data_IF_048691050514
#
_entry.id   IF_048691050514
#
_cell.length_a   1.000
_cell.length_b   1.000
_cell.length_c   1.000
_cell.angle_alpha   90.00
_cell.angle_beta   90.00
_cell.angle_gamma   90.00
#
_symmetry.space_group_name_H-M   'P 1'
#
loop_
_entity.id
_entity.type
_entity.pdbx_description
1 polymer ?
#
# COMPACT_ATOMS: atom_id res chain seq x y z
N UNK A 1 42.77 -69.56 -2.31
CA UNK A 1 42.81 -68.33 -3.27
C UNK A 1 41.64 -68.05 -3.82
N UNK A 2 41.04 -67.56 -3.92
CA UNK A 2 40.16 -66.27 -3.39
C UNK A 2 40.25 -65.26 -3.54
N UNK A 3 39.27 -64.49 -4.44
CA UNK A 3 39.16 -63.11 -4.50
C UNK A 3 38.85 -62.75 -6.18
N UNK A 4 38.04 -62.42 -6.98
CA UNK A 4 36.54 -61.96 -6.71
C UNK A 4 36.90 -60.17 -6.78
N UNK A 5 36.14 -59.37 -7.76
CA UNK A 5 35.59 -58.00 -7.34
C UNK A 5 35.23 -57.96 -8.96
N UNK A 6 34.00 -58.07 -9.55
CA UNK A 6 32.72 -57.20 -9.47
C UNK A 6 32.48 -55.59 -10.06
N UNK A 7 32.02 -55.44 -11.29
CA UNK A 7 31.07 -54.50 -11.39
C UNK A 7 31.13 -53.00 -11.48
N UNK A 8 31.09 -52.46 -12.28
CA UNK A 8 30.80 -50.82 -12.50
C UNK A 8 30.37 -50.29 -13.76
N UNK A 9 29.07 -50.83 -14.66
CA UNK A 9 28.45 -50.15 -15.65
C UNK A 9 28.08 -48.44 -15.44
N UNK A 10 28.21 -47.53 -16.01
CA UNK A 10 27.71 -46.30 -15.28
C UNK A 10 26.22 -46.18 -16.47
N UNK A 11 25.38 -46.39 -15.24
CA UNK A 11 24.04 -45.96 -15.39
C UNK A 11 23.98 -44.42 -15.86
N UNK A 12 23.67 -43.73 -16.88
CA UNK A 12 23.43 -42.05 -17.40
C UNK A 12 21.76 -42.01 -16.94
N UNK A 13 21.60 -41.70 -15.54
CA UNK A 13 20.84 -41.02 -14.85
C UNK A 13 20.12 -39.45 -15.90
N UNK A 14 19.85 -39.69 -16.90
CA UNK A 14 18.71 -38.15 -17.48
C UNK A 14 18.11 -37.78 -16.34
N UNK A 15 18.10 -36.47 -15.68
CA UNK A 15 17.42 -35.62 -15.06
C UNK A 15 16.85 -34.97 -15.53
N UNK A 16 15.40 -35.72 -15.51
CA UNK A 16 13.88 -34.75 -15.96
C UNK A 16 13.97 -33.14 -14.90
N UNK A 17 14.44 -32.33 -15.15
CA UNK A 17 14.28 -30.72 -14.10
C UNK A 17 13.06 -31.08 -14.47
N UNK A 18 11.84 -31.37 -13.74
CA UNK A 18 10.96 -30.83 -13.93
C UNK A 18 10.93 -29.26 -12.99
N UNK A 19 10.46 -28.48 -13.93
CA UNK A 19 10.63 -27.01 -13.86
C UNK A 19 8.82 -26.90 -13.35
N UNK A 20 9.13 -26.80 -11.57
CA UNK A 20 8.02 -26.23 -11.15
C UNK A 20 8.28 -24.64 -11.81
N UNK A 21 6.65 -24.53 -12.32
CA UNK A 21 6.35 -23.41 -12.49
C UNK A 21 5.32 -22.81 -11.35
N UNK A 22 5.77 -21.87 -10.57
CA UNK A 22 5.32 -21.79 -9.34
C UNK A 22 4.70 -20.71 -10.11
N UNK A 23 2.70 -21.12 -10.36
CA UNK A 23 2.00 -20.82 -10.59
C UNK A 23 1.43 -19.68 -9.61
N UNK A 24 1.68 -18.52 -10.46
CA UNK A 24 0.89 -16.86 -9.44
C UNK A 24 -0.40 -17.36 -9.40
N UNK A 25 -1.06 -17.06 -8.29
CA UNK A 25 -2.55 -17.12 -8.19
C UNK A 25 -3.54 -16.19 -8.64
N UNK A 26 -4.23 -16.72 -9.49
CA UNK A 26 -5.44 -15.35 -9.77
C UNK A 26 -5.06 -14.21 -8.74
N UNK A 27 -5.43 -12.82 -9.55
CA UNK A 27 -5.20 -11.83 -8.48
C UNK A 27 -6.67 -11.77 -7.68
N UNK A 28 -7.26 -12.24 -7.78
CA UNK A 28 -8.50 -11.79 -7.00
C UNK A 28 -8.68 -12.76 -6.10
N UNK A 29 -8.05 -14.01 -5.94
CA UNK A 29 -7.71 -14.83 -5.32
C UNK A 29 -6.34 -14.28 -4.26
N UNK A 30 -5.23 -13.51 -4.53
CA UNK A 30 -4.55 -13.11 -3.88
C UNK A 30 -4.98 -12.34 -3.10
N UNK A 31 -5.43 -11.39 -3.91
CA UNK A 31 -6.27 -10.24 -2.68
C UNK A 31 -7.34 -10.33 -1.33
N UNK A 32 -7.85 -11.98 -2.04
CA UNK A 32 -8.69 -12.96 -0.58
C UNK A 32 -7.83 -12.96 0.55
N UNK A 33 -6.66 -13.18 0.71
CA UNK A 33 -5.62 -13.68 1.21
C UNK A 33 -5.41 -12.90 2.28
N UNK A 34 -5.64 -13.63 3.56
CA UNK A 34 -5.10 -12.75 5.00
C UNK A 34 -3.63 -12.68 5.26
N UNK A 35 -3.07 -11.53 5.17
CA UNK A 35 -1.77 -11.11 5.10
C UNK A 35 -1.06 -10.38 6.76
N UNK A 36 -1.03 -11.46 7.08
CA UNK A 36 -0.81 -10.64 9.10
C UNK A 36 0.42 -9.61 9.30
N UNK A 37 1.14 -9.71 7.91
CA UNK A 37 2.18 -8.38 8.19
C UNK A 37 2.27 -7.93 7.05
N UNK A 38 1.12 -7.74 6.16
CA UNK A 38 0.70 -6.78 5.07
C UNK A 38 0.88 -7.47 3.74
N UNK A 39 0.93 -6.72 2.43
CA UNK A 39 0.48 -7.17 1.02
C UNK A 39 2.22 -7.48 1.25
N UNK A 40 2.74 -8.76 0.71
CA UNK A 40 3.99 -8.62 0.01
C UNK A 40 4.42 -8.53 -1.20
N UNK A 41 5.06 -6.96 -0.52
CA UNK A 41 5.18 -6.29 -2.23
C UNK A 41 5.54 -6.74 -3.28
N UNK A 42 7.30 -8.36 -3.33
CA UNK A 42 7.36 -8.77 -4.06
C UNK A 42 6.61 -10.02 -4.94
N UNK A 43 5.59 -10.25 -4.25
CA UNK A 43 4.96 -11.22 -4.78
C UNK A 43 4.02 -10.31 -6.09
N UNK A 44 3.25 -9.32 -5.14
CA UNK A 44 2.63 -7.90 -6.10
C UNK A 44 3.49 -7.36 -7.23
N UNK A 45 4.99 -7.52 -7.28
CA UNK A 45 5.66 -6.86 -8.37
C UNK A 45 5.43 -7.91 -9.38
N UNK A 46 5.04 -9.54 -9.43
CA UNK A 46 5.18 -10.45 -10.52
C UNK A 46 3.87 -9.81 -11.20
N UNK A 47 2.90 -9.23 -10.73
CA UNK A 47 1.59 -9.51 -11.23
C UNK A 47 1.83 -8.36 -12.99
N UNK A 48 0.99 -8.76 -13.73
CA UNK A 48 1.04 -7.97 -15.28
C UNK A 48 0.15 -6.65 -14.73
N UNK A 49 0.51 -5.53 -14.26
CA UNK A 49 -0.26 -4.26 -14.04
C UNK A 49 -1.12 -3.98 -14.51
N UNK A 50 -1.63 -3.29 -16.00
CA UNK A 50 -2.26 -3.13 -16.75
C UNK A 50 -3.52 -4.39 -16.83
N UNK A 51 -3.21 -5.90 -17.40
CA UNK A 51 -3.89 -6.72 -17.41
C UNK A 51 -5.08 -6.78 -16.01
N UNK A 52 -4.63 -6.63 -14.81
CA UNK A 52 -4.86 -6.71 -13.49
C UNK A 52 -5.74 -5.61 -13.00
N UNK A 53 -5.60 -4.38 -12.78
CA UNK A 53 -5.79 -3.36 -12.68
C UNK A 53 -7.82 -3.06 -12.95
N UNK A 54 -8.15 -3.33 -14.21
CA UNK A 54 -9.39 -3.27 -13.89
C UNK A 54 -10.17 -4.42 -13.53
N UNK A 55 -9.76 -5.53 -12.85
CA UNK A 55 -10.71 -6.07 -12.39
C UNK A 55 -10.35 -5.63 -10.57
N UNK A 56 -8.95 -5.37 -10.39
CA UNK A 56 -9.37 -4.59 -8.63
C UNK A 56 -9.80 -3.47 -8.86
N UNK A 57 -9.84 -2.55 -9.69
CA UNK A 57 -11.02 -1.55 -9.76
C UNK A 57 -12.52 -2.19 -9.36
N UNK A 58 -13.01 -3.04 -10.52
CA UNK A 58 -14.26 -3.57 -10.16
C UNK A 58 -14.78 -4.68 -8.77
N UNK A 59 -13.77 -4.94 -8.20
CA UNK A 59 -13.55 -5.61 -6.86
C UNK A 59 -14.03 -4.65 -5.92
N UNK A 60 -12.82 -3.32 -5.80
CA UNK A 60 -13.49 -2.40 -5.52
C UNK A 60 -14.65 -1.34 -5.02
N UNK A 61 -15.75 -1.62 -6.27
CA UNK A 61 -16.62 -1.38 -6.39
C UNK A 61 -17.90 -2.69 -5.85
N UNK A 62 -17.33 -3.61 -6.14
CA UNK A 62 -18.41 -4.34 -5.65
C UNK A 62 -18.53 -4.97 -3.82
N UNK A 63 -19.78 -4.78 -3.65
CA UNK A 63 -19.97 -5.09 -1.79
C UNK A 63 -19.46 -6.60 -1.72
N UNK A 64 -19.81 -7.63 -2.27
CA UNK A 64 -19.12 -8.68 -2.34
C UNK A 64 -17.70 -8.94 -1.86
N UNK A 65 -17.08 -7.63 -1.86
CA UNK A 65 -15.74 -8.04 -2.23
C UNK A 65 -15.37 -7.03 -0.87
N UNK A 66 -15.91 -6.66 -0.27
CA UNK A 66 -15.41 -5.78 0.98
C UNK A 66 -14.87 -6.24 2.29
N UNK A 67 -14.65 -7.49 2.18
CA UNK A 67 -13.55 -8.55 2.77
C UNK A 67 -12.12 -8.06 2.07
N UNK A 68 -12.18 -8.15 0.99
CA UNK A 68 -11.07 -7.61 0.11
C UNK A 68 -10.47 -6.24 0.23
N UNK A 69 -11.37 -5.73 -0.05
CA UNK A 69 -10.83 -3.69 -0.08
C UNK A 69 -9.44 -3.52 0.27
N UNK A 70 -9.11 -3.71 2.04
CA UNK A 70 -8.49 -3.14 1.98
C UNK A 70 -6.60 -3.77 1.13
N UNK A 71 -6.85 -4.87 0.84
CA UNK A 71 -5.86 -5.68 0.11
C UNK A 71 -5.90 -5.04 -1.39
N UNK A 72 -7.17 -5.28 -1.95
CA UNK A 72 -7.38 -4.59 -3.08
C UNK A 72 -6.39 -2.85 -3.51
N UNK A 73 -7.03 -2.00 -2.18
CA UNK A 73 -6.41 -0.56 -2.74
C UNK A 73 -4.98 -0.71 -2.45
N UNK A 74 -4.30 -1.26 -0.99
CA UNK A 74 -2.88 -1.76 -1.37
C UNK A 74 -1.69 -2.16 -2.71
N UNK A 75 -2.90 -3.38 -3.22
CA UNK A 75 -2.13 -3.60 -4.49
C UNK A 75 -2.45 -2.75 -5.36
N UNK A 76 -3.79 -2.21 -5.62
CA UNK A 76 -3.91 -1.33 -6.66
C UNK A 76 -2.74 0.13 -6.75
N UNK A 77 -2.41 0.58 -5.32
CA UNK A 77 -1.35 1.78 -4.82
C UNK A 77 0.34 1.13 -5.26
N UNK A 78 0.82 -0.37 -5.23
CA UNK A 78 1.63 -0.71 -5.70
C UNK A 78 1.95 -1.08 -6.90
N UNK A 79 0.84 -1.27 -8.00
CA UNK A 79 1.60 -1.81 -9.31
C UNK A 79 0.66 -0.73 -10.58
N UNK A 80 -0.45 0.46 -9.56
CA UNK A 80 -1.18 1.06 -10.32
C UNK A 80 -0.25 2.04 -10.91
N UNK A 81 -0.59 2.94 -12.19
CA UNK A 81 -0.48 4.36 -12.79
C UNK A 81 -1.68 4.96 -12.43
N UNK A 82 -1.56 6.17 -13.04
CA UNK A 82 -2.20 7.43 -13.33
C UNK A 82 -3.66 6.93 -13.32
N UNK A 83 -4.28 6.18 -14.03
CA UNK A 83 -5.62 5.68 -14.32
C UNK A 83 -6.33 5.30 -13.30
N UNK A 84 -5.25 4.90 -12.36
CA UNK A 84 -6.14 4.40 -10.75
C UNK A 84 -6.08 5.49 -9.80
N UNK A 85 -5.79 6.63 -9.55
CA UNK A 85 -5.84 7.21 -8.69
C UNK A 85 -7.06 8.22 -8.55
N UNK A 86 -8.02 8.26 -9.64
CA UNK A 86 -9.75 8.62 -9.57
C UNK A 86 -10.10 7.32 -8.55
N UNK A 87 -10.23 5.97 -8.73
CA UNK A 87 -10.79 5.31 -7.97
C UNK A 87 -10.50 5.29 -7.00
N UNK A 88 -9.43 5.12 -6.35
CA UNK A 88 -8.91 5.30 -5.12
C UNK A 88 -9.24 6.65 -4.23
N UNK A 89 -8.92 7.46 -4.91
CA UNK A 89 -9.78 9.02 -4.12
C UNK A 89 -10.81 8.61 -4.10
N UNK A 90 -11.61 8.20 -5.07
CA UNK A 90 -13.17 8.11 -5.20
C UNK A 90 -13.71 6.99 -3.96
N UNK A 91 -12.67 6.33 -3.91
CA UNK A 91 -13.18 4.96 -2.74
C UNK A 91 -12.73 5.47 -1.66
N UNK A 92 -12.27 6.52 -1.13
CA UNK A 92 -11.76 6.67 0.04
C UNK A 92 -12.89 7.89 0.61
N UNK A 93 -13.70 8.68 -0.56
CA UNK A 93 -14.18 9.88 -0.42
C UNK A 93 -16.08 9.45 -0.24
N UNK A 94 -15.87 8.11 -0.95
CA UNK A 94 -17.62 7.78 -0.84
C UNK A 94 -18.27 7.12 0.34
N UNK A 95 -19.62 7.32 0.77
CA UNK A 95 -19.93 7.24 1.94
C UNK A 95 -20.56 8.09 2.61
N UNK A 96 -21.69 8.12 3.48
CA UNK A 96 -21.87 8.81 4.17
C UNK A 96 -21.95 9.63 5.53
N UNK A 97 -20.32 8.77 6.07
CA UNK A 97 -19.59 9.27 7.05
C UNK A 97 -19.91 7.96 8.53
N UNK A 98 -20.68 6.67 7.93
CA UNK A 98 -20.33 5.82 9.06
C UNK A 98 -19.74 4.89 8.47
N UNK A 99 -18.90 4.76 9.37
CA UNK A 99 -17.90 3.24 8.82
C UNK A 99 -17.98 2.54 9.92
N UNK A 100 -17.52 1.31 9.46
CA UNK A 100 -17.53 0.18 10.40
C UNK A 100 -16.26 -0.37 10.20
N UNK A 101 -15.69 -0.90 11.08
CA UNK A 101 -13.57 -1.29 11.11
C UNK A 101 -13.76 -1.96 9.97
N UNK A 102 -14.13 -2.35 9.01
CA UNK A 102 -13.99 -3.08 7.76
C UNK A 102 -13.68 -1.85 6.64
N UNK A 103 -14.66 -1.05 6.39
CA UNK A 103 -14.71 -0.19 5.42
C UNK A 103 -13.56 0.75 6.23
N UNK A 104 -13.62 1.13 7.16
CA UNK A 104 -11.89 2.17 7.67
C UNK A 104 -11.09 1.42 7.75
N UNK A 105 -10.93 -0.20 8.15
CA UNK A 105 -9.38 -0.86 7.54
C UNK A 105 -9.25 -0.19 6.05
N UNK A 106 -10.30 -0.75 5.17
CA UNK A 106 -10.17 -0.23 3.45
C UNK A 106 -9.31 1.09 3.09
N UNK A 107 -10.44 2.19 3.65
CA UNK A 107 -9.96 3.60 3.36
C UNK A 107 -8.45 3.73 3.74
N UNK A 108 -8.50 3.65 4.93
CA UNK A 108 -6.60 3.73 5.59
C UNK A 108 -5.95 2.89 4.71
N UNK A 109 -6.09 2.02 4.32
CA UNK A 109 -5.27 0.73 2.93
C UNK A 109 -5.10 1.73 1.51
N UNK A 110 -6.49 2.59 1.38
CA UNK A 110 -6.31 3.02 0.37
C UNK A 110 -5.73 4.37 0.38
N UNK A 111 -5.74 4.91 1.12
CA UNK A 111 -4.07 6.51 1.64
C UNK A 111 -3.07 5.98 1.61
N UNK A 112 -2.68 4.58 2.07
CA UNK A 112 -1.42 4.52 2.13
C UNK A 112 -1.27 4.12 0.36
N UNK A 113 -2.10 3.05 -0.27
CA UNK A 113 -2.29 2.77 -1.58
C UNK A 113 -1.66 4.23 -2.31
N UNK A 114 -2.71 5.09 -2.11
CA UNK A 114 -2.21 6.85 -2.45
C UNK A 114 -0.57 7.08 -2.29
N UNK A 115 -0.39 6.60 -1.11
CA UNK A 115 0.76 7.32 -0.99
C UNK A 115 2.19 6.47 -2.13
N UNK A 116 1.83 5.06 -2.43
CA UNK A 116 2.94 4.31 -3.18
C UNK A 116 2.47 4.91 -4.50
N UNK A 117 1.50 4.68 -4.46
CA UNK A 117 1.20 5.45 -5.91
C UNK A 117 1.91 6.84 -6.27
N UNK A 118 1.72 7.47 -5.57
CA UNK A 118 2.60 8.75 -5.52
C UNK A 118 4.22 8.59 -5.66
N UNK A 119 4.83 7.72 -4.89
CA UNK A 119 5.89 7.29 -5.11
C UNK A 119 6.50 6.80 -6.69
N UNK A 120 5.84 6.32 -6.97
CA UNK A 120 6.12 5.51 -8.65
C UNK A 120 5.53 6.48 -9.52
N UNK A 121 4.58 7.87 -9.71
CA UNK A 121 3.83 8.11 -10.51
C UNK A 121 3.89 9.53 -10.61
N UNK A 122 4.37 9.99 -9.60
CA UNK A 122 4.62 11.25 -9.02
C UNK A 122 3.28 12.13 -9.48
N UNK A 123 1.71 11.25 -9.65
CA UNK A 123 0.85 12.05 -9.98
C UNK A 123 0.36 13.38 -8.84
N UNK A 124 0.21 14.56 -9.44
CA UNK A 124 -0.57 15.52 -8.66
C UNK A 124 -1.66 15.36 -8.20
N UNK A 125 -2.52 15.02 -8.61
CA UNK A 125 -4.19 14.54 -8.46
C UNK A 125 -3.92 13.86 -7.07
N UNK A 126 -3.39 13.09 -6.92
CA UNK A 126 -2.98 11.87 -6.02
C UNK A 126 -2.05 13.28 -5.00
N UNK A 127 -0.71 14.05 -5.06
CA UNK A 127 0.04 14.77 -4.03
C UNK A 127 -1.48 16.19 -3.49
N UNK A 128 -1.93 16.88 -4.56
CA UNK A 128 -3.22 17.67 -3.93
C UNK A 128 -4.20 16.81 -2.92
N UNK A 129 -4.80 15.83 -3.32
CA UNK A 129 -5.69 14.90 -2.06
C UNK A 129 -4.94 14.80 -0.76
N UNK A 130 -4.14 13.72 -1.09
CA UNK A 130 -3.35 13.58 0.37
C UNK A 130 -2.59 14.95 1.21
N UNK A 131 -2.89 15.86 0.22
CA UNK A 131 -2.42 17.15 0.94
C UNK A 131 -2.96 17.75 2.01
N UNK A 132 -4.43 18.03 1.09
CA UNK A 132 -5.48 18.35 1.64
C UNK A 132 -6.27 17.73 2.89
N UNK A 133 -5.73 16.65 2.93
CA UNK A 133 -5.65 16.21 4.14
C UNK A 133 -7.36 15.88 5.15
N UNK A 134 -7.99 15.98 3.87
CA UNK A 134 -9.73 15.92 4.30
C UNK A 134 -10.04 14.96 4.29
N UNK A 135 -10.70 14.24 5.85
CA UNK A 135 -11.37 13.19 6.23
C UNK A 135 -12.45 13.35 5.34
N UNK A 136 -13.24 12.34 4.66
CA UNK A 136 -14.45 12.60 4.11
C UNK A 136 -15.55 11.95 5.21
N UNK A 137 -15.21 12.07 6.91
CA UNK A 137 -15.92 11.80 7.58
C UNK A 137 -16.59 12.74 8.62
N UNK A 138 -16.38 14.18 8.18
CA UNK A 138 -16.30 15.09 8.63
C UNK A 138 -17.57 15.37 9.32
N UNK A 139 -18.53 14.57 9.75
CA UNK A 139 -19.77 14.77 10.91
C UNK A 139 -20.29 13.59 11.37
N UNK A 140 -19.49 12.76 11.96
CA UNK A 140 -19.89 11.75 12.61
C UNK A 140 -17.91 10.91 13.48
N UNK A 141 -17.45 12.02 14.23
CA UNK A 141 -16.44 11.74 15.10
C UNK A 141 -14.92 12.47 14.75
N UNK A 142 -14.78 13.49 15.32
CA UNK A 142 -13.44 13.94 14.81
C UNK A 142 -12.08 13.58 15.40
N UNK A 143 -12.20 12.26 16.12
CA UNK A 143 -10.79 11.51 16.19
C UNK A 143 -10.81 10.85 15.34
N UNK A 144 -12.53 9.80 14.39
CA UNK A 144 -11.83 9.44 13.48
C UNK A 144 -10.99 10.30 11.66
N UNK A 145 -11.78 11.32 12.42
CA UNK A 145 -11.36 12.30 10.77
C UNK A 145 -9.84 12.16 10.88
N UNK A 146 -8.98 12.91 12.62
CA UNK A 146 -7.46 12.86 12.84
C UNK A 146 -7.10 11.20 12.51
N UNK A 147 -7.82 10.76 12.91
CA UNK A 147 -6.54 9.70 12.25
C UNK A 147 -6.11 9.57 10.54
N UNK A 148 -7.70 9.83 9.92
CA UNK A 148 -7.28 9.71 8.74
C UNK A 148 -6.29 10.72 8.14
N UNK A 149 -6.67 11.99 8.47
CA UNK A 149 -5.49 12.80 8.68
C UNK A 149 -4.26 12.73 8.53
N UNK A 150 -4.17 12.10 9.60
CA UNK A 150 -2.66 11.43 10.37
C UNK A 150 -2.17 10.56 9.53
N UNK A 151 -2.83 9.37 8.48
CA UNK A 151 -2.35 8.66 7.47
C UNK A 151 -2.16 9.13 6.34
N UNK A 152 -3.17 10.23 5.47
CA UNK A 152 -2.77 11.07 4.97
C UNK A 152 -1.31 11.57 4.79
N UNK A 153 -0.80 11.67 5.93
CA UNK A 153 0.29 12.43 6.40
C UNK A 153 1.68 11.33 6.58
N UNK A 154 1.04 10.09 6.67
CA UNK A 154 2.21 9.25 6.98
C UNK A 154 2.03 9.09 5.48
N UNK A 155 1.30 8.72 4.53
CA UNK A 155 1.08 8.55 3.12
C UNK A 155 2.04 9.32 2.16
N UNK A 156 2.23 10.66 2.55
CA UNK A 156 3.17 11.76 1.99
C UNK A 156 4.26 11.20 2.22
N UNK A 157 4.42 10.88 3.42
CA UNK A 157 6.16 10.31 4.38
C UNK A 157 6.37 8.99 3.57
N UNK A 158 5.27 8.38 2.85
CA UNK A 158 5.91 6.66 2.62
C UNK A 158 6.12 7.11 0.85
N UNK A 159 5.55 8.08 0.04
CA UNK A 159 5.80 8.59 -1.02
C UNK A 159 7.41 9.26 -1.44
N UNK A 160 8.16 9.35 -0.31
CA UNK A 160 9.03 10.07 -0.84
C UNK A 160 9.46 11.16 -1.88
N UNK A 161 8.74 11.39 -2.34
CA UNK A 161 8.88 12.75 -2.85
C UNK A 161 9.19 14.09 -2.70
N UNK A 162 9.78 14.94 -3.24
CA UNK A 162 10.50 16.04 -3.39
C UNK A 162 9.07 17.06 -2.86
N UNK A 163 7.84 17.01 -3.58
CA UNK A 163 6.83 17.44 -3.69
C UNK A 163 6.11 17.11 -2.71
N UNK A 164 6.16 16.00 -1.60
CA UNK A 164 5.56 15.73 -0.31
C UNK A 164 6.20 15.91 0.37
N UNK A 165 7.13 16.39 0.29
CA UNK A 165 8.06 16.73 1.64
C UNK A 165 8.06 18.05 1.75
N UNK A 166 7.62 18.92 0.60
CA UNK A 166 7.62 20.39 0.49
C UNK A 166 6.08 20.77 1.36
N UNK A 167 5.29 19.62 0.82
CA UNK A 167 3.99 19.40 1.29
C UNK A 167 3.97 19.16 3.05
N UNK A 168 4.54 18.42 3.33
CA UNK A 168 4.78 18.29 4.82
C UNK A 168 5.44 19.03 5.66
N UNK A 169 6.18 20.10 4.95
CA UNK A 169 6.76 21.15 5.68
C UNK A 169 5.65 22.58 5.85
N UNK A 170 4.93 22.67 4.71
CA UNK A 170 3.80 23.48 4.51
C UNK A 170 2.63 23.02 5.64
N UNK A 171 2.32 21.64 5.88
CA UNK A 171 1.38 21.30 7.01
C UNK A 171 2.03 21.62 8.21
N UNK A 172 3.14 21.28 8.38
CA UNK A 172 3.88 21.60 9.58
C UNK A 172 3.50 23.31 10.22
N UNK A 173 3.16 23.77 9.43
CA UNK A 173 3.08 25.47 9.33
C UNK A 173 1.77 26.25 9.79
N UNK A 174 0.65 24.87 8.99
CA UNK A 174 -0.41 24.96 9.59
C UNK A 174 -1.11 25.51 10.88
N UNK A 175 -2.08 26.38 11.15
CA UNK A 175 -3.05 26.82 12.36
C UNK A 175 -3.36 25.95 12.51
N UNK A 176 -3.25 25.10 14.26
CA UNK A 176 -3.78 24.13 14.76
C UNK A 176 -4.66 24.51 15.73
N UNK A 177 -5.02 25.60 16.44
CA UNK A 177 -5.62 26.34 17.37
C UNK A 177 -7.01 25.55 17.60
N UNK A 178 -7.41 24.77 16.46
CA UNK A 178 -9.42 24.31 16.67
C UNK A 178 -8.75 22.81 16.90
N UNK A 179 -7.38 22.29 17.29
CA UNK A 179 -7.21 21.31 18.12
C UNK A 179 -6.89 21.17 19.22
N UNK A 180 -7.20 20.19 19.93
CA UNK A 180 -6.64 20.19 21.55
C UNK A 180 -4.74 19.51 21.65
N UNK A 181 -4.47 19.87 22.55
CA UNK A 181 -3.25 20.05 23.24
C UNK A 181 -2.71 18.56 22.77
N UNK A 182 -3.37 17.49 22.92
CA UNK A 182 -2.97 15.61 22.53
C UNK A 182 -2.79 15.79 21.22
N UNK A 183 -4.08 16.26 20.57
CA UNK A 183 -4.29 16.09 18.63
C UNK A 183 -2.88 16.53 18.44
N UNK A 184 -2.76 18.02 18.49
CA UNK A 184 -1.63 19.10 17.92
C UNK A 184 -0.39 17.86 18.15
N UNK A 185 0.11 17.71 19.38
CA UNK A 185 1.47 16.30 19.62
C UNK A 185 1.52 15.22 18.83
N UNK A 186 0.38 14.58 18.39
CA UNK A 186 -0.16 13.84 17.58
C UNK A 186 0.01 14.04 16.82
N UNK A 187 -0.43 15.03 16.00
CA UNK A 187 0.21 15.43 14.55
C UNK A 187 1.37 15.77 14.30
N UNK A 188 1.76 17.05 15.36
CA UNK A 188 3.39 17.21 14.77
C UNK A 188 4.29 15.84 15.37
N UNK A 189 3.95 14.95 15.93
CA UNK A 189 5.13 14.09 15.62
C UNK A 189 4.79 12.88 14.81
N UNK A 190 3.64 12.81 13.87
CA UNK A 190 2.90 12.30 13.38
C UNK A 190 4.04 13.16 11.81
N UNK A 191 3.86 14.28 11.63
CA UNK A 191 4.47 14.68 10.55
C UNK A 191 5.90 14.80 10.57
N UNK A 192 6.71 14.68 11.58
CA UNK A 192 8.05 14.57 11.69
C UNK A 192 8.71 13.10 11.64
N UNK A 193 7.91 11.71 12.13
CA UNK A 193 8.17 10.67 11.19
C UNK A 193 7.68 10.73 9.61
N UNK A 194 6.89 11.13 9.44
CA UNK A 194 6.81 11.32 7.88
C UNK A 194 7.74 11.88 7.14
N UNK A 195 8.39 12.98 7.75
CA UNK A 195 9.35 13.59 7.24
C UNK A 195 10.73 12.89 7.16
N UNK A 196 10.79 12.30 8.02
CA UNK A 196 11.63 11.28 8.34
C UNK A 196 11.62 9.73 7.39
N UNK A 197 11.01 9.55 7.32
CA UNK A 197 10.46 7.84 6.52
C UNK A 197 10.78 9.16 5.15
N UNK A 198 9.79 9.85 4.73
CA UNK A 198 9.84 10.29 3.42
C UNK A 198 11.97 10.91 2.60
N UNK A 199 12.23 11.03 3.52
CA UNK A 199 13.77 11.19 3.12
C UNK A 199 14.50 9.24 3.46
N UNK A 200 14.20 8.88 4.04
CA UNK A 200 14.55 7.08 4.09
C UNK A 200 13.81 6.72 2.86
N UNK A 201 12.92 6.75 2.25
CA UNK A 201 12.33 6.34 0.98
C UNK A 201 13.26 6.56 -0.28
N UNK A 202 13.33 8.32 -0.15
CA UNK A 202 14.11 9.19 -1.11
C UNK A 202 15.53 8.27 -1.05
N UNK A 203 16.33 8.15 -0.06
CA UNK A 203 17.82 7.70 -0.30
C UNK A 203 17.40 5.99 -0.41
N UNK A 204 16.65 5.42 0.33
CA UNK A 204 17.02 4.04 0.07
C UNK A 204 16.11 3.39 -1.15
N UNK A 205 14.72 3.74 -1.77
CA UNK A 205 14.01 3.58 -2.21
C UNK A 205 12.43 2.82 -1.34
N UNK A 206 11.56 2.68 -1.62
CA UNK A 206 10.25 2.30 -1.32
C UNK A 206 10.77 0.70 -1.05
N UNK A 207 10.85 -0.06 -1.84
CA UNK A 207 10.86 -1.75 -1.49
C UNK A 207 11.56 -1.82 -0.16
N UNK A 208 13.21 -1.07 -0.19
CA UNK A 208 13.76 -1.72 1.08
C UNK A 208 13.92 -0.83 2.11
N UNK A 209 12.68 0.14 2.39
CA UNK A 209 11.88 1.06 3.43
C UNK A 209 11.16 0.00 4.18
N UNK A 210 10.40 -0.49 3.14
CA UNK A 210 8.93 -1.37 3.68
C UNK A 210 9.50 -2.68 4.03
N UNK A 211 10.63 -3.78 3.74
CA UNK A 211 11.09 -4.61 4.06
C UNK A 211 12.00 -4.24 5.58
N UNK A 212 11.94 -3.05 6.26
CA UNK A 212 12.41 -3.44 7.37
C UNK A 212 11.56 -2.56 8.27
N UNK A 213 10.40 -2.15 7.74
CA UNK A 213 9.43 -1.48 8.74
C UNK A 213 8.71 -3.06 9.37
N UNK A 214 8.46 -3.73 8.98
CA UNK A 214 8.26 -5.14 9.30
C UNK A 214 8.62 -6.12 10.23
#
# INVERSE_FOLDING_TARGET
MIRSIIRGGICAIAALSIGASTQTLAIGDFVRQTFAHGVPFDEVAGYPATDVQPQLIAMLASTSDRTAWPNVATVLGMIGDARVAASLIDFVQRGDGAVDVTEYNAKTNALFGLGYLLNRTRDQQVLVYLTAGRSPFSESGDRRNLQLTLTAIRALGISGTEEAAAALGRVQTLDTAALDALSRRVMSATIKDALRANQQVRATGLPRYLSRSR
#
